data_IF_640173809923
#
_entry.id   IF_640173809923
#
_cell.length_a   1.000
_cell.length_b   1.000
_cell.length_c   1.000
_cell.angle_alpha   90.00
_cell.angle_beta   90.00
_cell.angle_gamma   90.00
#
_symmetry.space_group_name_H-M   'P 1'
#
loop_
_entity.id
_entity.type
_entity.pdbx_description
1 polymer ?
#
# COMPACT_ATOMS: atom_id res chain seq x y z
N UNK A 1 -0.28 -27.25 27.84
CA UNK A 1 -1.91 -26.77 28.37
C UNK A 1 -1.96 -25.37 29.13
N UNK A 2 -1.94 -23.82 28.78
CA UNK A 2 -2.23 -22.53 29.06
C UNK A 2 -3.54 -23.07 29.82
N UNK A 3 -3.07 -22.53 31.31
CA UNK A 3 -4.55 -22.03 32.36
C UNK A 3 -4.42 -20.95 32.24
N UNK A 4 -5.86 -20.24 32.55
CA UNK A 4 -5.66 -18.56 32.34
C UNK A 4 -6.49 -18.36 33.76
N UNK A 5 -5.98 -18.02 34.56
CA UNK A 5 -6.98 -17.56 35.89
C UNK A 5 -7.14 -16.07 36.23
N UNK A 6 -8.15 -15.10 35.45
CA UNK A 6 -8.61 -13.29 35.99
C UNK A 6 -8.82 -13.23 37.53
N UNK A 7 -8.13 -12.77 38.19
CA UNK A 7 -8.37 -11.74 39.47
C UNK A 7 -8.00 -10.58 39.76
N UNK A 8 -8.87 -9.56 39.54
CA UNK A 8 -8.54 -8.11 40.09
C UNK A 8 -7.81 -7.42 38.78
N UNK A 9 -6.91 -6.79 39.48
CA UNK A 9 -6.05 -5.53 38.76
C UNK A 9 -4.73 -5.93 37.70
N UNK A 10 -4.39 -7.41 37.76
CA UNK A 10 -3.76 -8.29 37.47
C UNK A 10 -4.07 -9.39 36.60
N UNK A 11 -3.20 -9.70 35.52
CA UNK A 11 -2.79 -10.61 34.64
C UNK A 11 -1.67 -11.80 35.04
N UNK A 12 -2.61 -13.11 35.47
CA UNK A 12 -1.81 -13.64 35.87
C UNK A 12 -1.17 -15.40 35.11
N UNK A 13 -0.05 -15.30 34.47
CA UNK A 13 0.35 -16.51 33.36
C UNK A 13 0.97 -17.51 34.11
N UNK A 14 0.58 -18.85 33.83
CA UNK A 14 1.00 -19.81 34.59
C UNK A 14 2.34 -20.35 33.63
N UNK A 15 3.42 -20.54 33.28
CA UNK A 15 4.03 -20.99 32.17
C UNK A 15 4.23 -22.74 33.74
N UNK A 16 3.70 -23.68 33.25
CA UNK A 16 3.38 -24.90 33.59
C UNK A 16 4.79 -25.79 33.44
N UNK A 17 5.72 -25.76 31.96
CA UNK A 17 7.09 -26.04 31.76
C UNK A 17 8.03 -25.63 32.54
N UNK A 18 7.90 -24.07 33.18
CA UNK A 18 9.35 -23.30 33.42
C UNK A 18 8.58 -23.40 34.99
N UNK A 19 7.30 -23.70 35.70
CA UNK A 19 6.55 -23.71 37.05
C UNK A 19 6.47 -21.96 37.53
N UNK A 20 6.47 -21.38 36.62
CA UNK A 20 6.94 -19.62 36.93
C UNK A 20 5.53 -19.23 36.61
N UNK A 21 4.93 -17.87 37.44
CA UNK A 21 4.13 -17.32 37.25
C UNK A 21 4.29 -15.69 37.04
N UNK A 22 4.03 -15.52 35.50
CA UNK A 22 4.28 -14.37 35.33
C UNK A 22 3.43 -13.03 36.09
N UNK A 23 3.47 -12.26 36.66
CA UNK A 23 2.74 -11.40 36.80
C UNK A 23 2.83 -10.07 36.12
N UNK A 24 1.41 -9.98 35.26
CA UNK A 24 1.97 -8.50 34.15
C UNK A 24 0.46 -7.97 34.81
N UNK A 25 1.03 -6.54 35.96
CA UNK A 25 -0.12 -5.36 36.09
C UNK A 25 -0.81 -4.96 34.64
N UNK A 26 -2.29 -5.34 34.66
CA UNK A 26 -3.23 -4.78 33.77
C UNK A 26 -3.22 -3.36 33.87
N UNK A 27 -2.60 -2.52 33.09
CA UNK A 27 -2.56 -0.97 32.71
C UNK A 27 -3.74 -0.70 33.42
N UNK A 28 -4.29 0.50 34.79
CA UNK A 28 -5.32 0.94 34.87
C UNK A 28 -5.27 2.24 34.21
N UNK A 29 -6.76 2.15 33.82
CA UNK A 29 -7.37 3.07 32.70
C UNK A 29 -6.12 4.46 32.11
N UNK A 30 -5.27 4.65 30.83
CA UNK A 30 -4.19 5.52 30.54
C UNK A 30 -5.13 6.70 30.55
N UNK A 31 -5.97 6.57 30.85
CA UNK A 31 -6.97 8.30 30.36
C UNK A 31 -6.45 9.27 31.19
N UNK A 32 -5.35 9.54 32.33
CA UNK A 32 -5.26 10.58 33.46
C UNK A 32 -3.89 10.45 33.48
N UNK A 33 -3.19 9.77 32.76
CA UNK A 33 -1.12 10.31 33.47
C UNK A 33 -0.65 10.74 32.52
N UNK A 34 -0.36 12.06 32.53
CA UNK A 34 0.34 13.07 31.96
C UNK A 34 2.08 12.17 32.37
N UNK A 35 2.59 11.82 31.29
CA UNK A 35 4.07 10.85 31.10
C UNK A 35 4.88 12.35 30.55
N UNK A 36 5.38 12.75 31.46
CA UNK A 36 7.01 13.35 30.81
C UNK A 36 7.63 12.73 30.95
N UNK A 37 7.86 12.40 29.15
CA UNK A 37 8.90 11.61 28.59
C UNK A 37 9.94 12.55 27.99
N UNK A 38 11.36 12.35 28.74
CA UNK A 38 12.20 12.79 28.32
C UNK A 38 13.35 11.98 27.24
N UNK A 39 12.75 12.12 25.94
CA UNK A 39 13.33 11.64 24.92
C UNK A 39 14.77 11.96 24.31
N UNK A 40 16.09 11.34 24.23
CA UNK A 40 16.94 11.50 23.55
C UNK A 40 16.43 11.55 22.26
N UNK A 41 17.15 12.95 21.44
CA UNK A 41 17.05 13.07 20.29
C UNK A 41 17.49 12.01 19.32
N UNK A 42 17.64 10.96 19.18
CA UNK A 42 18.32 9.91 18.47
C UNK A 42 17.86 8.64 18.55
N UNK A 43 16.83 8.02 19.43
CA UNK A 43 16.37 6.93 19.75
C UNK A 43 14.76 6.73 18.93
N UNK A 44 14.77 5.82 17.71
CA UNK A 44 13.72 5.71 17.09
C UNK A 44 12.79 4.40 17.57
N UNK A 45 12.95 3.98 19.60
CA UNK A 45 12.34 3.34 19.77
C UNK A 45 12.19 3.54 21.11
N UNK A 46 10.52 3.98 21.52
CA UNK A 46 10.29 4.24 22.63
C UNK A 46 10.65 3.18 24.09
N UNK A 47 10.77 2.17 23.47
CA UNK A 47 10.60 0.70 24.37
C UNK A 47 11.63 -0.38 24.28
N UNK A 48 12.52 0.15 25.31
CA UNK A 48 13.77 -1.26 25.45
C UNK A 48 12.91 -2.51 25.46
N UNK A 49 13.49 -3.85 24.88
CA UNK A 49 13.12 -4.79 24.76
C UNK A 49 11.57 -4.81 23.46
N UNK A 50 11.36 -3.78 23.05
CA UNK A 50 10.55 -4.13 21.48
C UNK A 50 10.71 -4.50 20.54
N UNK A 51 10.20 -5.58 19.86
CA UNK A 51 10.26 -6.70 18.58
C UNK A 51 9.60 -5.85 18.15
N UNK A 52 10.33 -6.01 16.88
CA UNK A 52 10.21 -5.67 15.36
C UNK A 52 9.04 -4.19 14.97
N UNK A 53 10.32 -2.93 14.63
CA UNK A 53 9.76 -1.92 13.95
C UNK A 53 8.82 -1.63 12.73
N UNK A 54 7.73 -1.31 12.20
CA UNK A 54 7.96 -0.31 11.02
C UNK A 54 7.34 0.86 11.55
N UNK A 55 7.95 1.96 10.51
CA UNK A 55 7.50 3.09 10.58
C UNK A 55 6.67 3.38 9.38
N UNK A 56 5.52 4.11 9.86
CA UNK A 56 4.86 4.98 8.72
C UNK A 56 5.07 6.66 9.50
N UNK A 57 4.86 7.44 7.84
CA UNK A 57 4.90 8.68 7.73
C UNK A 57 3.60 9.46 7.05
N UNK A 58 3.18 10.36 7.49
CA UNK A 58 2.50 11.18 6.55
C UNK A 58 2.91 12.85 7.38
N UNK A 59 3.84 13.19 6.20
CA UNK A 59 4.03 14.81 6.48
C UNK A 59 3.09 15.76 6.16
N UNK A 60 2.02 15.32 5.19
CA UNK A 60 0.61 16.18 5.83
C UNK A 60 0.03 16.57 6.84
N UNK A 61 0.01 14.99 7.02
CA UNK A 61 -0.52 15.47 8.96
C UNK A 61 0.35 15.83 10.19
N UNK A 62 1.36 16.10 9.97
CA UNK A 62 2.12 16.18 10.25
C UNK A 62 2.81 15.21 11.44
N UNK A 63 2.65 13.64 11.10
CA UNK A 63 2.05 12.39 11.24
C UNK A 63 3.45 10.97 11.65
N UNK A 64 3.54 10.78 12.49
CA UNK A 64 4.58 9.89 12.66
C UNK A 64 3.92 8.45 13.50
N UNK A 65 3.90 7.19 13.04
CA UNK A 65 3.31 6.37 14.15
C UNK A 65 4.79 4.94 13.99
N UNK A 66 4.85 4.82 14.83
CA UNK A 66 5.65 3.34 15.16
C UNK A 66 5.07 2.27 15.48
N UNK A 67 5.23 1.24 14.96
CA UNK A 67 4.57 -0.35 15.52
C UNK A 67 5.68 -0.74 16.03
N UNK A 68 5.51 -1.36 17.45
CA UNK A 68 6.17 -1.99 18.10
C UNK A 68 5.22 -2.94 18.85
N UNK A 69 5.70 -4.11 18.70
CA UNK A 69 5.36 -5.22 19.67
C UNK A 69 5.84 -5.20 21.69
N UNK A 70 5.03 -5.79 22.43
CA UNK A 70 5.20 -5.87 23.57
C UNK A 70 4.29 -7.35 23.95
N UNK A 71 4.96 -7.82 24.86
CA UNK A 71 3.98 -8.98 25.39
C UNK A 71 3.26 -9.81 24.32
N UNK A 72 3.58 -9.87 22.95
CA UNK A 72 2.60 -9.91 22.12
C UNK A 72 1.44 -9.40 21.71
N UNK A 73 1.08 -7.87 22.51
CA UNK A 73 0.64 -7.32 22.25
C UNK A 73 1.00 -6.08 21.36
N UNK A 74 0.56 -6.15 20.05
CA UNK A 74 1.07 -4.57 19.14
C UNK A 74 0.45 -3.35 19.10
N UNK A 75 1.32 -2.56 19.46
CA UNK A 75 1.18 -0.88 19.31
C UNK A 75 1.24 -0.45 19.04
N UNK A 76 0.68 0.76 18.07
CA UNK A 76 1.27 1.81 17.03
C UNK A 76 1.25 3.04 17.61
N UNK A 77 2.87 3.80 17.90
CA UNK A 77 2.66 4.71 18.72
C UNK A 77 2.59 6.11 18.04
N UNK A 78 2.07 7.29 18.60
CA UNK A 78 1.54 8.21 17.68
C UNK A 78 2.37 9.36 17.98
N UNK A 79 2.94 9.81 17.12
CA UNK A 79 3.52 11.16 17.38
C UNK A 79 3.23 12.31 15.98
N UNK A 80 4.57 13.35 16.39
CA UNK A 80 4.71 14.02 15.51
C UNK A 80 6.22 14.35 14.63
N UNK A 81 5.71 14.48 13.61
CA UNK A 81 7.12 14.46 12.98
C UNK A 81 8.28 15.37 13.04
N UNK A 82 7.71 16.49 13.44
CA UNK A 82 8.77 17.97 13.78
C UNK A 82 9.54 17.79 15.36
N UNK A 83 8.58 17.20 16.41
CA UNK A 83 9.34 17.37 17.59
C UNK A 83 9.21 15.42 18.32
N UNK A 84 8.40 14.71 17.80
CA UNK A 84 8.33 13.67 18.11
C UNK A 84 7.79 13.23 19.07
N UNK A 85 6.78 14.45 19.87
CA UNK A 85 5.68 14.57 21.19
C UNK A 85 4.41 13.85 20.42
N UNK A 86 3.86 13.45 21.77
CA UNK A 86 2.28 12.99 21.35
C UNK A 86 2.04 13.61 20.20
N UNK A 87 1.14 13.19 19.12
CA UNK A 87 0.22 14.00 18.26
C UNK A 87 -0.93 14.56 18.82
N UNK A 88 -0.59 15.82 18.29
CA UNK A 88 -2.14 16.60 19.45
C UNK A 88 -3.36 16.27 18.67
N UNK A 89 -3.12 15.94 17.42
CA UNK A 89 -4.66 15.68 17.21
C UNK A 89 -5.28 13.87 17.24
N UNK A 90 -3.90 13.13 17.99
CA UNK A 90 -4.26 11.69 18.28
C UNK A 90 -5.39 11.46 19.50
N UNK A 91 -6.54 10.55 19.21
CA UNK A 91 -7.56 10.31 20.25
C UNK A 91 -6.37 9.97 21.67
N UNK A 92 -5.14 9.13 21.47
CA UNK A 92 -4.43 9.05 22.84
C UNK A 92 -3.18 8.33 22.05
N UNK A 93 -2.39 8.08 22.96
CA UNK A 93 -0.78 8.28 22.49
C UNK A 93 -0.12 7.04 21.67
N UNK A 94 -1.20 5.92 22.14
CA UNK A 94 -0.75 4.77 21.02
C UNK A 94 -2.45 3.92 20.43
N UNK A 95 -2.37 3.04 19.28
CA UNK A 95 -3.32 2.66 19.26
C UNK A 95 -3.43 1.11 19.19
N UNK A 96 -3.87 0.36 20.51
CA UNK A 96 -3.99 -1.10 20.83
C UNK A 96 -4.54 -1.63 19.92
N UNK A 97 -3.64 -3.20 19.51
CA UNK A 97 -4.01 -4.16 19.02
C UNK A 97 -3.53 -5.68 19.99
N UNK A 98 -4.97 -6.37 19.86
CA UNK A 98 -5.46 -7.03 21.13
C UNK A 98 -4.95 -8.47 20.63
N UNK A 99 -3.93 -9.21 19.85
CA UNK A 99 -3.77 -10.21 19.56
C UNK A 99 -2.41 -10.69 19.17
N UNK A 100 -2.15 -11.55 20.16
CA UNK A 100 -0.65 -12.43 20.66
C UNK A 100 -0.79 -13.53 19.13
N UNK A 101 -0.38 -13.75 18.04
CA UNK A 101 -0.52 -14.25 17.14
C UNK A 101 0.85 -13.93 16.46
N UNK A 102 1.62 -14.97 16.04
CA UNK A 102 2.90 -14.95 15.05
C UNK A 102 2.55 -14.18 13.83
N UNK A 103 3.01 -12.70 13.45
CA UNK A 103 2.92 -11.98 11.95
C UNK A 103 3.58 -12.72 11.83
N UNK A 104 3.67 -12.85 10.15
CA UNK A 104 4.48 -12.92 9.25
C UNK A 104 4.55 -11.91 8.29
N UNK A 105 3.75 -11.22 7.91
CA UNK A 105 4.01 -10.22 6.95
C UNK A 105 2.77 -8.97 7.58
N UNK A 106 3.15 -8.01 7.86
CA UNK A 106 2.20 -6.84 8.06
C UNK A 106 2.28 -5.68 6.86
N UNK A 107 1.35 -4.87 6.26
CA UNK A 107 1.33 -3.74 5.68
C UNK A 107 0.14 -2.22 6.60
N UNK A 108 0.74 -1.49 6.36
CA UNK A 108 0.65 -0.36 6.93
C UNK A 108 0.10 0.95 5.75
N UNK A 109 -1.17 1.81 6.16
CA UNK A 109 -1.09 2.94 5.19
C UNK A 109 -1.74 3.40 5.84
N UNK A 110 -2.29 5.00 6.10
CA UNK A 110 -2.56 6.56 6.76
C UNK A 110 -3.35 7.14 5.61
N UNK A 111 -4.18 7.54 5.78
CA UNK A 111 -5.55 8.52 4.77
C UNK A 111 -5.84 9.22 5.67
N UNK A 112 -5.94 10.89 6.05
CA UNK A 112 -6.87 11.36 7.08
C UNK A 112 -6.96 11.20 8.04
N UNK A 113 -8.05 10.95 9.45
CA UNK A 113 -7.83 10.40 9.92
C UNK A 113 -7.92 8.83 9.93
N UNK A 114 -7.47 8.30 9.13
CA UNK A 114 -7.54 6.65 9.37
C UNK A 114 -6.11 6.19 9.50
N UNK A 115 -6.04 5.11 10.17
CA UNK A 115 -4.66 4.34 10.04
C UNK A 115 -5.23 2.64 9.64
N UNK A 116 -4.07 2.01 8.78
CA UNK A 116 -4.82 0.71 8.77
C UNK A 116 -3.53 -0.60 8.84
N UNK A 117 -3.69 -1.69 9.33
CA UNK A 117 -3.39 -2.59 9.17
C UNK A 117 -3.46 -3.85 8.55
N UNK A 118 -3.37 -4.10 7.78
CA UNK A 118 -3.04 -5.49 7.71
C UNK A 118 -2.11 -6.44 7.48
N UNK A 119 -2.77 -7.53 7.97
CA UNK A 119 -1.42 -8.94 8.70
C UNK A 119 -1.70 -10.12 8.37
N UNK A 120 -1.09 -10.68 7.77
CA UNK A 120 -1.46 -12.31 7.86
C UNK A 120 -0.46 -13.21 9.06
N UNK A 121 -1.99 -14.30 9.09
CA UNK A 121 -1.04 -14.78 10.28
C UNK A 121 -1.89 -16.28 10.17
N UNK A 122 -1.41 -17.06 11.11
CA UNK A 122 -1.92 -18.42 11.15
C UNK A 122 -2.43 -19.18 12.36
N UNK A 123 -3.95 -19.45 12.19
CA UNK A 123 -4.91 -19.91 13.37
C UNK A 123 -4.49 -21.23 13.51
N UNK A 124 -4.06 -21.35 14.91
CA UNK A 124 -3.59 -22.93 15.16
C UNK A 124 -4.94 -23.67 16.10
N UNK A 125 -5.68 -23.85 14.78
CA UNK A 125 -6.54 -25.15 14.69
C UNK A 125 -6.38 -26.61 15.57
N UNK A 126 -7.33 -27.19 15.87
CA UNK A 126 -6.66 -28.90 16.05
C UNK A 126 -6.91 -29.49 14.53
N UNK A 127 -5.81 -29.58 14.10
CA UNK A 127 -5.87 -30.44 12.94
C UNK A 127 -4.78 -29.86 11.70
N UNK A 128 -6.06 -28.67 11.09
CA UNK A 128 -5.14 -27.49 9.83
C UNK A 128 -4.53 -26.43 10.46
N UNK A 129 -3.42 -26.00 10.07
CA UNK A 129 -3.35 -24.45 10.06
C UNK A 129 -3.71 -23.74 8.63
N UNK A 130 -4.61 -23.24 8.93
CA UNK A 130 -5.50 -22.59 7.59
C UNK A 130 -4.54 -20.91 7.56
N UNK A 131 -3.64 -20.08 7.02
CA UNK A 131 -3.61 -19.02 6.73
C UNK A 131 -4.88 -18.02 6.59
N UNK A 132 -4.35 -16.96 7.52
CA UNK A 132 -5.77 -16.26 7.41
C UNK A 132 -4.86 -14.71 7.22
N UNK A 133 -6.10 -13.75 6.57
CA UNK A 133 -5.08 -12.55 6.93
C UNK A 133 -6.67 -11.89 7.97
N UNK A 134 -5.98 -10.43 8.38
CA UNK A 134 -7.33 -9.40 8.69
C UNK A 134 -6.34 -8.01 7.95
N UNK A 135 -7.09 -7.06 8.42
CA UNK A 135 -7.03 -5.63 7.51
C UNK A 135 -7.85 -4.54 8.82
N UNK A 136 -7.22 -4.37 9.72
CA UNK A 136 -7.71 -3.60 10.81
C UNK A 136 -7.57 -1.98 10.46
N UNK A 137 -8.58 -1.24 10.91
CA UNK A 137 -8.63 0.04 10.56
C UNK A 137 -9.36 1.19 11.95
N UNK A 138 -8.21 2.14 11.94
CA UNK A 138 -8.52 2.53 13.38
C UNK A 138 -8.87 4.28 13.02
N UNK A 139 -9.84 4.88 13.51
CA UNK A 139 -10.16 6.48 13.81
C UNK A 139 -9.09 7.08 14.65
N UNK A 140 -7.89 7.12 14.33
CA UNK A 140 -6.61 7.24 15.24
C UNK A 140 -6.81 9.01 16.08
N UNK A 141 -7.63 9.61 15.26
CA UNK A 141 -7.77 11.02 15.92
C UNK A 141 -9.27 11.28 16.91
N UNK A 142 -10.19 10.32 16.87
CA UNK A 142 -11.30 10.03 17.57
C UNK A 142 -11.66 8.97 17.98
N UNK A 143 -10.32 7.79 18.09
CA UNK A 143 -10.50 6.23 19.01
C UNK A 143 -9.12 5.59 18.94
N UNK A 144 -8.94 5.29 20.16
CA UNK A 144 -7.26 4.54 20.41
C UNK A 144 -8.41 2.91 20.34
N UNK A 145 -9.53 2.61 20.77
CA UNK A 145 -10.16 1.09 20.78
C UNK A 145 -10.58 0.52 19.78
N UNK A 146 -11.61 1.46 19.59
CA UNK A 146 -12.20 1.15 17.79
C UNK A 146 -11.67 1.17 16.90
N UNK A 147 -11.86 -0.16 16.34
CA UNK A 147 -11.65 -0.33 14.88
C UNK A 147 -12.38 -1.22 14.74
N UNK A 148 -12.53 -1.18 12.87
CA UNK A 148 -13.75 -1.63 11.78
C UNK A 148 -12.18 -2.49 11.40
N UNK A 149 -12.88 -4.00 11.15
CA UNK A 149 -11.91 -5.48 10.44
C UNK A 149 -13.27 -5.79 9.70
N UNK A 150 -11.63 -5.92 8.62
CA UNK A 150 -11.93 -7.18 7.59
C UNK A 150 -11.06 -8.44 7.93
N UNK A 151 -11.76 -9.66 7.53
CA UNK A 151 -10.99 -10.97 7.61
C UNK A 151 -11.45 -11.43 6.43
N UNK A 152 -11.06 -12.47 6.06
CA UNK A 152 -11.17 -13.59 5.07
C UNK A 152 -10.18 -14.99 5.50
N UNK A 153 -10.76 -16.07 5.23
CA UNK A 153 -9.50 -17.32 5.34
C UNK A 153 -8.98 -17.09 4.00
N UNK A 154 -8.12 -17.73 3.95
CA UNK A 154 -7.16 -17.85 2.61
C UNK A 154 -7.26 -19.26 1.95
N UNK A 155 -8.44 -19.24 1.52
CA UNK A 155 -8.67 -20.74 0.48
C UNK A 155 -7.77 -21.14 -0.60
N UNK A 156 -6.89 -20.07 -0.75
CA UNK A 156 -6.16 -20.66 -1.71
C UNK A 156 -4.65 -20.97 -1.21
N UNK A 157 -4.07 -21.57 -2.36
CA UNK A 157 -2.09 -22.01 -1.70
C UNK A 157 -1.48 -20.58 -2.47
N UNK A 158 -2.77 -20.04 -3.21
CA UNK A 158 -2.06 -18.65 -3.83
C UNK A 158 -2.34 -17.28 -3.61
N UNK A 159 -1.86 -16.39 -2.84
CA UNK A 159 -2.06 -15.06 -2.90
C UNK A 159 -3.53 -14.41 -2.11
N UNK A 160 -3.18 -13.91 -0.66
CA UNK A 160 -3.38 -13.36 0.37
C UNK A 160 -3.62 -11.72 -0.26
N UNK A 161 -4.63 -11.05 0.24
CA UNK A 161 -5.00 -9.57 -0.20
C UNK A 161 -2.91 -8.96 -0.20
N UNK A 162 -2.28 -8.35 -1.43
CA UNK A 162 -1.49 -8.26 -2.12
C UNK A 162 -1.15 -6.83 -1.71
N UNK A 163 -2.56 -6.01 -1.51
CA UNK A 163 -2.78 -5.22 -1.19
C UNK A 163 -3.85 -4.11 -1.01
N UNK A 164 -3.67 -3.19 0.05
CA UNK A 164 -5.03 -2.33 0.16
C UNK A 164 -4.35 -0.58 -0.24
N UNK A 165 -5.58 0.48 -0.30
CA UNK A 165 -5.56 1.31 -0.16
C UNK A 165 -6.98 2.42 0.17
N UNK A 166 -6.41 3.63 0.62
CA UNK A 166 -7.26 4.02 0.79
C UNK A 166 -7.81 5.14 -0.50
N UNK A 167 -9.13 5.19 -0.71
CA UNK A 167 -9.47 6.48 -1.93
C UNK A 167 -9.97 7.56 -1.39
N UNK A 168 -10.46 7.52 0.00
CA UNK A 168 -10.84 8.83 1.00
C UNK A 168 -11.29 8.20 2.27
N UNK A 169 -11.89 9.28 2.92
CA UNK A 169 -12.66 9.06 4.15
C UNK A 169 -13.02 7.82 4.41
N UNK A 170 -13.90 7.74 3.34
CA UNK A 170 -15.14 6.49 3.52
C UNK A 170 -15.03 5.21 2.49
N UNK A 171 -14.02 5.58 1.88
CA UNK A 171 -13.57 4.47 1.16
C UNK A 171 -12.11 3.81 0.78
N UNK A 172 -12.19 2.33 0.70
CA UNK A 172 -11.28 1.21 1.08
C UNK A 172 -11.26 0.41 -0.22
N UNK A 173 -9.76 0.53 -0.78
CA UNK A 173 -9.51 -0.45 -1.84
C UNK A 173 -9.13 -1.54 -1.45
N UNK A 174 -9.70 -3.17 -1.19
CA UNK A 174 -8.49 -4.08 -1.15
C UNK A 174 -8.09 -4.71 -2.36
N UNK A 175 -6.78 -5.19 -2.51
CA UNK A 175 -5.93 -5.46 -3.55
C UNK A 175 -5.70 -7.30 -3.63
N UNK A 176 -6.43 -8.06 -4.25
CA UNK A 176 -6.32 -9.30 -4.24
C UNK A 176 -6.36 -9.93 -5.74
N UNK A 177 -7.09 -11.29 -5.78
CA UNK A 177 -7.52 -11.29 -7.20
C UNK A 177 -8.26 -11.05 -7.73
N UNK A 178 -9.32 -10.03 -7.26
CA UNK A 178 -10.01 -8.82 -7.84
C UNK A 178 -9.65 -7.76 -6.87
N UNK A 179 -10.49 -6.57 -7.25
CA UNK A 179 -10.10 -5.35 -6.34
C UNK A 179 -11.99 -5.24 -5.93
N UNK A 180 -11.59 -5.12 -4.20
CA UNK A 180 -12.58 -4.94 -3.68
C UNK A 180 -13.04 -3.64 -3.19
N UNK A 181 -13.95 -3.18 -3.36
CA UNK A 181 -14.23 -1.38 -2.96
C UNK A 181 -14.96 -1.71 -1.59
N UNK A 182 -14.68 -0.89 -0.54
CA UNK A 182 -15.50 -1.24 0.65
C UNK A 182 -15.91 0.82 0.73
N UNK A 183 -16.96 0.10 1.86
CA UNK A 183 -17.04 1.64 2.42
C UNK A 183 -17.11 1.32 4.57
N UNK A 184 -16.48 2.40 4.60
CA UNK A 184 -16.54 2.95 5.89
C UNK A 184 -17.37 3.71 5.99
N UNK A 185 -18.23 3.66 6.94
CA UNK A 185 -19.40 4.10 7.14
C UNK A 185 -18.93 4.48 8.96
N UNK A 186 -19.06 3.57 9.18
CA UNK A 186 -18.61 3.65 11.50
C UNK A 186 -17.49 2.57 11.27
N UNK A 187 -16.55 2.98 12.43
CA UNK A 187 -15.63 1.74 13.30
C UNK A 187 -16.05 0.95 14.20
N UNK A 188 -17.15 1.25 14.18
CA UNK A 188 -17.82 0.24 15.03
C UNK A 188 -18.39 -1.24 13.93
N UNK A 189 -18.41 -0.97 12.91
CA UNK A 189 -19.05 -1.96 11.77
C UNK A 189 -17.92 -2.21 10.91
N UNK A 190 -17.85 -3.67 10.57
CA UNK A 190 -17.10 -4.52 9.44
C UNK A 190 -17.50 -3.12 8.14
N UNK A 191 -16.40 -2.86 7.36
CA UNK A 191 -16.62 -2.40 6.40
C UNK A 191 -17.03 -2.88 5.22
N UNK A 192 -18.15 -2.07 4.41
CA UNK A 192 -19.24 -2.88 3.84
C UNK A 192 -19.01 -2.79 2.44
N UNK A 193 -18.67 -3.93 1.92
CA UNK A 193 -18.22 -4.29 0.26
C UNK A 193 -19.45 -3.62 -0.51
N UNK A 194 -19.07 -2.82 -1.24
CA UNK A 194 -19.74 -1.97 -2.43
C UNK A 194 -19.38 -2.46 -3.67
N UNK A 195 -18.63 -2.97 -4.30
CA UNK A 195 -18.61 -3.80 -5.24
C UNK A 195 -16.94 -4.36 -5.64
N UNK A 196 -17.31 -5.18 -6.29
CA UNK A 196 -16.09 -6.09 -6.92
C UNK A 196 -15.60 -6.22 -8.14
N UNK A 197 -14.83 -5.94 -8.43
CA UNK A 197 -13.91 -5.94 -9.45
C UNK A 197 -12.83 -7.02 -10.73
N UNK A 198 -13.11 -7.51 -11.49
CA UNK A 198 -12.55 -8.62 -11.48
C UNK A 198 -11.42 -7.87 -12.63
N UNK A 199 -10.06 -8.66 -12.24
CA UNK A 199 -9.24 -8.19 -13.16
C UNK A 199 -9.21 -9.29 -14.38
N UNK A 200 -8.35 -9.36 -15.06
CA UNK A 200 -8.10 -9.94 -16.48
C UNK A 200 -6.83 -10.90 -16.61
N UNK A 201 -6.28 -10.80 -14.82
CA UNK A 201 -4.65 -11.44 -15.07
C UNK A 201 -4.43 -11.49 -13.26
N UNK A 202 -3.61 -12.30 -13.11
CA UNK A 202 -3.11 -12.46 -11.87
C UNK A 202 -1.74 -11.25 -11.15
N UNK A 203 -2.61 -10.82 -9.62
CA UNK A 203 -1.49 -9.86 -8.93
C UNK A 203 -0.41 -10.86 -8.71
N UNK A 204 0.95 -10.27 -8.70
CA UNK A 204 1.79 -10.68 -7.33
C UNK A 204 1.73 -10.04 -6.23
N UNK A 205 2.40 -10.53 -4.99
CA UNK A 205 2.60 -9.91 -4.01
C UNK A 205 3.92 -8.77 -4.49
N UNK A 206 3.04 -7.86 -4.33
CA UNK A 206 3.41 -6.47 -4.92
C UNK A 206 4.48 -5.78 -4.21
N UNK A 207 5.32 -5.31 -3.92
CA UNK A 207 5.66 -4.12 -3.12
C UNK A 207 5.26 -3.06 -4.21
N UNK A 208 4.57 -2.64 -3.35
CA UNK A 208 3.84 -1.70 -4.34
C UNK A 208 4.44 -0.51 -4.14
N UNK A 209 4.41 0.39 -5.48
CA UNK A 209 4.37 1.77 -5.40
C UNK A 209 2.68 1.96 -4.87
N UNK A 210 2.00 1.84 -4.46
CA UNK A 210 0.61 2.32 -3.98
C UNK A 210 0.89 4.19 -3.92
N UNK A 211 0.01 5.11 -4.35
CA UNK A 211 0.04 6.38 -4.41
C UNK A 211 0.69 6.67 -3.43
N UNK A 212 1.82 7.24 -3.23
CA UNK A 212 2.58 7.82 -1.87
C UNK A 212 1.50 8.98 -1.50
N UNK A 213 0.81 8.65 -0.66
CA UNK A 213 -0.39 9.42 -0.51
C UNK A 213 0.64 11.03 0.30
N UNK A 214 1.28 12.23 -0.75
CA UNK A 214 1.04 13.33 -0.01
C UNK A 214 -0.03 13.74 0.33
N UNK A 215 -0.21 14.08 1.48
CA UNK A 215 -1.30 14.56 2.11
C UNK A 215 -1.24 15.64 1.54
N UNK A 216 -2.12 16.73 1.03
CA UNK A 216 -2.29 17.75 0.72
C UNK A 216 -3.13 18.88 1.68
N UNK A 217 -2.20 19.23 2.68
CA UNK A 217 -2.48 20.31 3.76
C UNK A 217 -1.25 21.67 4.00
N UNK A 218 -0.76 21.59 2.91
CA UNK A 218 0.17 22.58 3.53
C UNK A 218 -0.53 23.97 2.61
N UNK A 219 -0.92 24.61 3.61
CA UNK A 219 -1.08 26.32 3.60
C UNK A 219 0.02 26.77 2.89
N UNK A 220 0.47 26.89 1.89
CA UNK A 220 0.64 27.90 0.92
C UNK A 220 0.55 28.37 -0.32
N UNK A 221 -0.04 29.39 -0.76
CA UNK A 221 -0.22 30.05 -1.99
C UNK A 221 1.06 29.41 -2.86
N UNK A 222 1.09 28.43 -3.63
CA UNK A 222 1.64 27.95 -5.04
C UNK A 222 1.49 26.53 -5.44
N UNK A 223 0.51 26.93 -6.42
CA UNK A 223 0.16 25.49 -7.48
C UNK A 223 -0.45 24.02 -7.02
N UNK A 224 -1.65 24.83 -6.91
CA UNK A 224 -2.89 23.08 -6.82
C UNK A 224 -3.20 22.93 -7.87
N UNK A 225 -2.36 22.31 -8.52
CA UNK A 225 -2.60 21.74 -9.81
C UNK A 225 -2.45 20.00 -10.18
N UNK A 226 -1.52 19.88 -9.57
CA UNK A 226 -1.15 18.45 -10.01
C UNK A 226 -1.66 17.45 -8.71
N UNK A 227 -2.13 17.53 -7.67
CA UNK A 227 -2.44 16.34 -6.80
C UNK A 227 -3.15 16.89 -5.55
N UNK A 228 -4.23 16.93 -5.82
CA UNK A 228 -5.50 16.63 -4.41
C UNK A 228 -6.80 15.52 -4.55
N UNK A 229 -7.50 15.59 -5.85
CA UNK A 229 -8.23 15.07 -5.94
C UNK A 229 -8.15 13.41 -6.20
N UNK A 230 -8.53 12.57 -4.72
CA UNK A 230 -8.69 11.26 -4.84
C UNK A 230 -9.54 10.76 -6.30
N UNK A 231 -9.88 10.98 -7.04
CA UNK A 231 -11.06 10.84 -8.30
C UNK A 231 -10.20 10.69 -9.14
N UNK A 232 -8.62 11.93 -9.31
CA UNK A 232 -7.79 11.66 -10.20
C UNK A 232 -6.63 10.95 -10.24
N UNK A 233 -6.74 10.33 -8.95
CA UNK A 233 -5.48 9.10 -9.16
C UNK A 233 -5.03 7.64 -9.80
N UNK A 234 -4.11 7.77 -9.69
CA UNK A 234 -3.84 6.33 -10.59
C UNK A 234 -3.46 5.05 -9.18
N UNK A 235 -3.98 4.11 -9.37
CA UNK A 235 -3.79 2.46 -9.06
C UNK A 235 -2.80 1.89 -10.11
N UNK A 236 -1.75 1.57 -9.88
CA UNK A 236 -0.13 1.36 -10.49
C UNK A 236 -0.45 -0.62 -9.58
N UNK A 237 -0.78 -1.27 -10.86
CA UNK A 237 -0.83 -3.05 -10.36
C UNK A 237 0.91 -3.31 -11.65
N UNK A 238 1.33 -4.39 -10.62
CA UNK A 238 2.16 -5.12 -12.13
C UNK A 238 1.83 -6.83 -12.29
N UNK A 239 1.79 -7.53 -12.87
CA UNK A 239 1.59 -8.62 -12.52
C UNK A 239 2.52 -9.64 -12.41
N UNK A 240 2.10 -10.79 -11.15
CA UNK A 240 2.94 -11.78 -10.71
C UNK A 240 3.92 -12.63 -11.73
N UNK A 241 2.83 -12.79 -13.23
CA UNK A 241 3.29 -13.83 -14.14
C UNK A 241 4.51 -13.14 -15.03
N UNK A 242 3.94 -12.00 -15.39
CA UNK A 242 5.07 -10.84 -16.38
C UNK A 242 4.98 -10.07 -15.70
N UNK A 243 5.94 -10.13 -14.98
CA UNK A 243 7.22 -8.41 -14.22
C UNK A 243 7.01 -7.36 -15.62
N UNK A 244 6.81 -7.42 -17.08
CA UNK A 244 6.47 -6.82 -17.95
C UNK A 244 5.63 -5.54 -17.91
N UNK A 245 4.45 -6.32 -17.29
CA UNK A 245 3.10 -5.73 -17.75
C UNK A 245 2.79 -4.82 -16.57
N UNK A 246 2.65 -3.59 -16.86
CA UNK A 246 2.13 -2.38 -16.05
C UNK A 246 1.04 -2.18 -15.88
N UNK A 247 -0.21 -2.06 -15.53
CA UNK A 247 -1.62 -1.74 -15.52
C UNK A 247 -1.77 -0.73 -14.10
N UNK A 248 -2.20 0.61 -15.09
CA UNK A 248 -2.40 1.43 -14.70
C UNK A 248 -4.10 1.84 -14.72
N UNK A 249 -4.30 2.31 -13.18
CA UNK A 249 -5.48 2.09 -13.45
C UNK A 249 -6.37 3.62 -12.50
N UNK A 250 -7.29 4.32 -13.59
CA UNK A 250 -8.13 5.42 -12.89
C UNK A 250 -9.19 5.40 -11.83
N UNK A 251 -8.59 5.85 -10.86
CA UNK A 251 -9.70 5.87 -9.47
C UNK A 251 -11.03 6.49 -9.80
N UNK A 252 -10.94 7.06 -10.31
CA UNK A 252 -12.37 7.88 -10.79
C UNK A 252 -13.61 6.71 -10.64
N UNK A 253 -12.79 5.25 -11.49
CA UNK A 253 -13.93 4.28 -11.56
C UNK A 253 -14.61 3.59 -10.31
N UNK A 254 -14.13 4.07 -8.98
CA UNK A 254 -14.35 3.35 -7.63
C UNK A 254 -15.09 4.66 -7.24
N UNK A 255 -15.36 6.35 -7.70
CA UNK A 255 -15.93 7.19 -7.18
C UNK A 255 -18.01 6.79 -7.96
N UNK A 256 -17.79 6.92 -9.07
CA UNK A 256 -18.69 6.62 -10.25
C UNK A 256 -19.91 5.28 -9.41
N UNK A 257 -19.81 4.47 -8.52
CA UNK A 257 -20.36 3.36 -8.32
C UNK A 257 -21.07 3.66 -6.71
N UNK A 258 -22.81 3.09 -7.14
CA UNK A 258 -23.85 3.55 -5.97
C UNK A 258 -23.50 2.12 -5.16
N UNK A 259 -24.22 2.28 -4.10
CA UNK A 259 -24.18 1.70 -2.73
C UNK A 259 -25.03 0.01 -3.06
N UNK A 260 -25.51 0.42 -4.43
CA UNK A 260 -26.23 -0.99 -4.66
C UNK A 260 -25.82 -2.48 -5.64
N UNK A 261 -24.26 -2.04 -5.90
CA UNK A 261 -23.57 -2.89 -6.74
C UNK A 261 -22.95 -3.92 -6.49
N UNK A 262 -23.24 -4.06 -4.78
CA UNK A 262 -21.90 -5.48 -4.67
C UNK A 262 -22.12 -6.81 -5.14
N UNK A 263 -23.99 -6.98 -5.22
CA UNK A 263 -24.14 -8.57 -5.95
C UNK A 263 -23.60 -8.70 -6.35
N UNK A 264 -22.86 -8.36 -7.67
CA UNK A 264 -22.15 -9.55 -8.82
C UNK A 264 -21.13 -8.69 -9.27
N UNK A 265 -20.08 -9.49 -8.89
CA UNK A 265 -18.89 -9.22 -9.49
C UNK A 265 -18.90 -8.12 -11.19
N UNK A 266 -18.33 -7.25 -11.17
CA UNK A 266 -18.15 -6.48 -12.25
C UNK A 266 -17.08 -6.79 -13.32
N UNK A 267 -17.39 -8.19 -14.64
CA UNK A 267 -16.51 -8.04 -15.17
C UNK A 267 -15.88 -7.56 -16.14
N UNK A 268 -14.58 -8.29 -16.35
CA UNK A 268 -13.62 -6.80 -16.90
C UNK A 268 -13.58 -5.83 -18.01
N UNK A 269 -14.26 -6.24 -18.81
CA UNK A 269 -15.08 -6.16 -20.42
C UNK A 269 -15.38 -4.75 -20.16
N UNK A 270 -16.03 -4.81 -18.54
CA UNK A 270 -17.13 -3.92 -18.11
C UNK A 270 -16.83 -2.51 -18.06
N UNK A 271 -15.80 -2.49 -17.18
CA UNK A 271 -15.21 -1.42 -16.35
C UNK A 271 -13.19 -1.38 -16.80
N UNK A 272 -12.58 -2.27 -17.04
CA UNK A 272 -11.71 -2.20 -17.07
C UNK A 272 -11.01 -1.47 -18.70
N UNK A 273 -11.33 -1.93 -19.92
CA UNK A 273 -10.72 -0.94 -21.14
C UNK A 273 -10.83 0.46 -21.52
N UNK A 274 -11.76 1.29 -20.87
CA UNK A 274 -12.01 2.79 -20.48
C UNK A 274 -11.20 3.28 -19.32
N UNK A 275 -10.98 2.71 -18.97
CA UNK A 275 -10.88 3.21 -17.39
C UNK A 275 -9.24 3.14 -17.02
N UNK A 276 -8.32 1.84 -18.01
CA UNK A 276 -7.27 1.12 -17.47
C UNK A 276 -6.08 1.46 -18.86
N UNK A 277 -5.03 1.89 -18.45
CA UNK A 277 -3.70 1.72 -19.53
C UNK A 277 -3.08 0.80 -19.00
N UNK A 278 -2.39 -0.55 -20.21
CA UNK A 278 -1.69 -1.23 -19.79
C UNK A 278 -0.30 -1.20 -20.56
N UNK A 279 0.91 -1.19 -20.05
CA UNK A 279 2.21 -0.68 -20.61
C UNK A 279 3.27 -1.88 -20.28
N UNK A 280 3.48 -2.55 -21.84
CA UNK A 280 4.82 -3.49 -21.71
C UNK A 280 5.57 -2.80 -21.15
N UNK A 281 6.70 -3.43 -20.77
CA UNK A 281 7.72 -3.19 -20.22
C UNK A 281 9.24 -4.15 -20.71
N UNK A 282 10.41 -3.40 -21.57
CA UNK A 282 11.46 -3.74 -21.89
C UNK A 282 11.53 -5.59 -21.42
N UNK A 283 12.34 -6.90 -21.81
CA UNK A 283 12.39 -8.13 -21.55
C UNK A 283 13.20 -8.11 -20.35
N UNK A 284 14.21 -8.06 -20.86
CA UNK A 284 15.63 -7.77 -19.81
C UNK A 284 16.05 -7.48 -18.62
N UNK A 285 15.10 -5.95 -18.27
CA UNK A 285 15.71 -6.24 -16.50
C UNK A 285 14.24 -4.93 -16.13
N UNK A 286 14.28 -5.13 -14.72
CA UNK A 286 13.38 -4.32 -14.20
C UNK A 286 13.67 -2.90 -14.26
N UNK A 287 11.69 -2.86 -14.79
CA UNK A 287 12.31 -0.78 -14.97
C UNK A 287 11.82 -0.39 -12.90
N UNK A 288 12.45 0.78 -13.03
CA UNK A 288 12.26 1.46 -11.92
C UNK A 288 10.65 2.38 -12.24
N UNK A 289 9.53 2.05 -11.59
CA UNK A 289 8.04 2.96 -11.69
C UNK A 289 7.87 3.46 -10.88
N UNK A 290 7.83 5.09 -10.65
CA UNK A 290 7.17 5.72 -9.37
C UNK A 290 5.81 6.25 -9.94
N UNK A 291 4.78 6.30 -8.90
CA UNK A 291 3.62 6.48 -8.80
C UNK A 291 3.22 7.68 -8.32
N UNK A 292 2.85 9.32 -8.52
CA UNK A 292 2.68 10.22 -7.69
C UNK A 292 1.14 10.87 -8.36
N UNK A 293 0.28 10.95 -7.49
CA UNK A 293 -1.23 10.94 -8.01
C UNK A 293 -1.49 10.67 -9.20
N UNK A 294 -1.70 11.38 -9.93
CA UNK A 294 -1.82 11.05 -11.77
C UNK A 294 -1.40 11.13 -12.72
N UNK A 295 0.46 10.90 -11.87
CA UNK A 295 1.30 10.39 -13.15
C UNK A 295 2.34 9.36 -12.61
N UNK A 296 2.86 8.76 -13.60
CA UNK A 296 3.70 7.87 -13.77
C UNK A 296 4.73 7.97 -14.40
N UNK A 297 5.70 7.71 -13.51
CA UNK A 297 7.18 8.21 -14.20
C UNK A 297 8.20 6.58 -14.53
N UNK A 298 8.19 6.31 -15.56
CA UNK A 298 9.05 5.30 -15.94
C UNK A 298 10.46 5.34 -16.44
N UNK A 299 11.12 4.14 -15.60
CA UNK A 299 12.72 4.09 -16.60
C UNK A 299 12.73 3.13 -17.25
N UNK A 300 12.64 3.43 -18.52
CA UNK A 300 12.74 2.40 -19.80
C UNK A 300 14.20 2.05 -19.83
N UNK A 301 14.68 0.90 -19.80
CA UNK A 301 15.95 0.58 -20.54
C UNK A 301 16.03 0.43 -21.76
N UNK A 302 17.05 1.21 -22.29
CA UNK A 302 17.41 0.78 -24.02
C UNK A 302 18.57 0.04 -24.16
N UNK A 303 18.53 -0.81 -25.15
CA UNK A 303 19.28 -2.07 -25.42
C UNK A 303 20.26 -1.35 -26.09
N UNK A 304 21.67 -0.67 -25.93
CA UNK A 304 23.10 -0.75 -26.83
C UNK A 304 23.64 -2.21 -26.57
N UNK A 305 24.44 -2.23 -27.95
CA UNK A 305 25.32 -3.15 -27.78
C UNK A 305 26.67 -3.16 -26.70
N UNK A 306 26.57 -1.99 -25.76
CA UNK A 306 27.81 -2.31 -24.98
C UNK A 306 27.50 -1.69 -23.59
N UNK A 307 26.49 -0.80 -23.45
CA UNK A 307 26.30 -0.36 -22.58
C UNK A 307 24.59 0.02 -22.06
N UNK A 308 23.92 -0.65 -21.32
CA UNK A 308 22.34 -0.29 -20.96
C UNK A 308 22.60 1.16 -20.20
N UNK A 309 21.56 1.73 -21.40
CA UNK A 309 20.89 3.38 -20.74
C UNK A 309 19.82 3.19 -20.01
N UNK A 310 18.85 3.69 -19.43
CA UNK A 310 17.79 3.97 -19.05
C UNK A 310 17.08 5.62 -19.94
N UNK A 311 15.79 6.11 -20.42
CA UNK A 311 15.37 7.30 -20.35
C UNK A 311 14.31 6.99 -19.33
N UNK A 312 14.03 8.02 -19.15
CA UNK A 312 12.90 8.49 -18.32
C UNK A 312 11.38 8.95 -19.30
N UNK A 313 10.37 8.35 -18.90
CA UNK A 313 9.30 8.09 -19.50
C UNK A 313 8.34 8.66 -18.30
N UNK A 314 7.95 9.84 -18.53
CA UNK A 314 6.82 10.31 -17.88
C UNK A 314 5.38 10.69 -18.05
N UNK A 315 4.16 9.85 -17.83
CA UNK A 315 2.76 9.66 -18.44
C UNK A 315 2.14 10.45 -17.19
N UNK A 316 1.50 11.77 -17.87
CA UNK A 316 0.07 12.64 -17.15
C UNK A 316 -1.18 12.25 -17.43
N UNK A 317 -2.24 11.69 -16.28
CA UNK A 317 -3.35 10.81 -16.71
C UNK A 317 -4.01 12.58 -16.36
N UNK A 318 -3.74 13.53 -16.00
CA UNK A 318 -4.55 14.93 -15.98
C UNK A 318 -5.73 15.19 -16.67
N UNK A 319 -7.22 14.83 -16.74
CA UNK A 319 -8.01 15.06 -17.33
C UNK A 319 -7.64 16.46 -18.11
N UNK A 320 -6.96 17.33 -17.34
CA UNK A 320 -6.61 18.98 -17.84
C UNK A 320 -5.32 18.77 -18.78
N UNK A 321 -4.65 18.03 -18.45
CA UNK A 321 -3.02 17.75 -19.62
C UNK A 321 -3.53 17.19 -20.80
N UNK A 322 -4.47 16.66 -20.42
CA UNK A 322 -5.26 15.61 -22.12
C UNK A 322 -5.70 16.74 -22.68
N UNK A 323 -6.77 17.56 -22.30
CA UNK A 323 -7.56 18.09 -22.96
C UNK A 323 -6.98 19.34 -23.27
N UNK A 324 -6.09 19.98 -22.47
CA UNK A 324 -5.95 21.14 -22.90
C UNK A 324 -4.13 21.16 -23.94
N UNK A 325 -3.84 20.12 -24.06
CA UNK A 325 -2.80 20.11 -25.07
C UNK A 325 -1.70 21.22 -24.79
N UNK A 326 -2.01 21.81 -23.29
CA UNK A 326 -0.61 22.84 -22.52
C UNK A 326 0.69 22.51 -22.55
N UNK A 327 1.06 21.03 -22.59
CA UNK A 327 2.65 20.13 -22.99
C UNK A 327 2.83 19.99 -23.10
N UNK A 328 4.46 20.46 -23.77
CA UNK A 328 5.30 19.98 -24.45
C UNK A 328 5.41 18.36 -25.31
N UNK A 329 4.58 17.32 -24.50
CA UNK A 329 4.21 16.06 -24.59
C UNK A 329 3.63 15.43 -25.74
N UNK A 330 3.85 14.33 -25.90
CA UNK A 330 2.69 13.90 -27.21
C UNK A 330 0.98 13.32 -26.41
N UNK A 331 0.15 13.58 -26.88
CA UNK A 331 -1.05 12.90 -26.10
C UNK A 331 -1.37 11.61 -26.88
N UNK A 332 -1.53 10.72 -26.00
CA UNK A 332 -2.07 9.77 -26.48
C UNK A 332 -3.12 9.28 -25.74
N UNK A 333 -3.88 8.64 -27.39
CA UNK A 333 -5.80 8.65 -26.77
C UNK A 333 -6.27 7.01 -27.98
N UNK A 334 -4.77 6.46 -28.37
CA UNK A 334 -5.14 5.41 -28.92
C UNK A 334 -5.41 4.39 -28.08
N UNK A 335 -5.91 3.10 -28.21
CA UNK A 335 -6.30 2.00 -27.99
C UNK A 335 -5.08 1.41 -28.22
N UNK A 336 -4.48 0.67 -27.17
CA UNK A 336 -3.80 -0.47 -26.49
C UNK A 336 -4.09 -1.57 -26.69
N UNK A 337 -3.78 -2.50 -27.56
CA UNK A 337 -3.24 -4.08 -27.53
C UNK A 337 -2.81 -4.67 -26.84
N UNK A 338 -3.01 -5.25 -25.43
CA UNK A 338 -1.50 -5.95 -25.29
C UNK A 338 -2.06 -7.62 -24.82
N UNK A 339 -0.92 -8.42 -25.16
CA UNK A 339 -1.07 -10.10 -24.93
C UNK A 339 -0.61 -9.68 -23.21
N UNK A 340 -0.97 -10.50 -22.31
CA UNK A 340 -0.77 -10.85 -20.84
C UNK A 340 -1.27 -12.35 -20.51
N UNK A 341 -0.54 -12.71 -20.15
CA UNK A 341 -0.35 -14.21 -19.08
C UNK A 341 -2.11 -13.94 -18.83
N UNK A 342 -2.49 -15.06 -19.35
CA UNK A 342 -3.62 -15.64 -17.83
C UNK A 342 -4.05 -17.01 -17.20
N UNK A 343 -3.98 -17.51 -16.27
CA UNK A 343 -4.56 -18.24 -15.50
C UNK A 343 -5.51 -19.37 -15.97
N UNK A 344 -4.86 -20.43 -16.38
CA UNK A 344 -5.99 -21.54 -16.64
C UNK A 344 -6.55 -21.97 -14.92
N UNK A 345 -8.16 -21.80 -14.82
CA UNK A 345 -8.68 -21.63 -13.56
C UNK A 345 -8.32 -22.85 -12.56
N UNK A 346 -8.83 -22.87 -11.33
CA UNK A 346 -7.68 -23.51 -9.91
C UNK A 346 -7.88 -25.10 -10.16
N UNK A 347 -7.92 -26.00 -11.09
CA UNK A 347 -8.64 -27.21 -10.99
C UNK A 347 -7.43 -27.94 -11.86
N UNK A 348 -6.23 -27.07 -12.43
CA UNK A 348 -5.19 -27.49 -13.12
C UNK A 348 -4.19 -28.08 -12.62
N UNK A 349 -3.39 -29.52 -12.92
CA UNK A 349 -2.65 -30.12 -11.82
C UNK A 349 -1.52 -29.83 -12.31
N UNK A 350 -0.29 -30.20 -11.38
CA UNK A 350 0.52 -28.81 -11.51
C UNK A 350 1.48 -29.30 -12.18
N UNK A 351 1.79 -30.17 -13.20
CA UNK A 351 2.88 -30.76 -14.10
C UNK A 351 2.79 -29.97 -15.56
N UNK A 352 1.77 -29.09 -15.73
CA UNK A 352 1.87 -29.29 -17.24
C UNK A 352 2.41 -27.62 -17.36
N UNK A 353 3.34 -27.82 -18.23
CA UNK A 353 3.73 -26.29 -18.85
C UNK A 353 2.50 -25.58 -19.63
N UNK A 354 1.31 -26.02 -19.80
CA UNK A 354 0.55 -25.43 -20.34
C UNK A 354 -0.33 -24.56 -19.31
N UNK A 355 0.41 -24.64 -18.19
CA UNK A 355 -0.99 -23.43 -17.09
C UNK A 355 -1.09 -21.99 -17.29
N UNK A 356 -0.75 -21.23 -18.38
CA UNK A 356 -1.17 -20.17 -18.63
C UNK A 356 -1.68 -20.40 -20.45
N UNK A 357 -3.08 -19.08 -20.24
CA UNK A 357 -2.91 -18.82 -21.81
C UNK A 357 -2.46 -17.31 -22.25
N UNK A 358 -2.77 -17.31 -23.35
CA UNK A 358 -2.35 -15.72 -23.63
C UNK A 358 -3.58 -15.45 -24.02
N UNK A 359 -3.89 -14.46 -23.41
CA UNK A 359 -5.17 -13.50 -24.05
C UNK A 359 -4.56 -11.94 -24.51
N UNK A 360 -5.75 -11.74 -25.17
CA UNK A 360 -5.44 -9.99 -25.68
C UNK A 360 -6.34 -9.11 -25.05
N UNK A 361 -5.99 -8.13 -24.64
CA UNK A 361 -6.57 -7.23 -23.82
C UNK A 361 -6.30 -5.53 -24.22
N UNK A 362 -7.70 -5.40 -24.54
CA UNK A 362 -7.74 -3.67 -25.01
C UNK A 362 -7.76 -2.64 -23.94
N UNK A 363 -6.90 -1.67 -23.72
CA UNK A 363 -6.79 -0.46 -22.94
C UNK A 363 -6.73 0.67 -23.67
N UNK A 364 -7.55 1.78 -22.80
CA UNK A 364 -7.85 2.86 -23.55
C UNK A 364 -7.71 4.53 -23.01
N UNK A 365 -7.30 4.13 -21.78
CA UNK A 365 -7.33 5.53 -20.47
C UNK A 365 -5.96 6.66 -21.62
N UNK A 366 -6.46 7.89 -21.42
CA UNK A 366 -5.64 8.56 -22.29
C UNK A 366 -4.57 9.55 -20.92
N UNK A 367 -3.50 9.81 -21.84
CA UNK A 367 -2.29 10.38 -21.19
C UNK A 367 -1.60 11.41 -22.06
N UNK A 368 -1.01 12.35 -21.23
CA UNK A 368 0.39 13.18 -21.77
C UNK A 368 1.79 12.50 -21.85
N UNK A 369 2.56 12.25 -23.27
CA UNK A 369 3.35 11.57 -22.61
C UNK A 369 4.49 12.30 -23.08
N UNK A 370 6.12 12.50 -21.84
CA UNK A 370 6.81 12.81 -21.84
C UNK A 370 8.20 12.24 -21.74
N UNK A 371 8.83 12.03 -22.82
CA UNK A 371 10.59 11.01 -22.66
C UNK A 371 11.06 12.42 -22.59
N UNK A 372 12.29 11.71 -21.85
CA UNK A 372 13.74 12.89 -21.49
C UNK A 372 14.46 11.96 -22.38
N UNK A 373 15.38 13.34 -23.27
CA UNK A 373 16.15 13.01 -23.96
C UNK A 373 17.73 12.43 -23.41
N UNK A 374 17.79 12.65 -22.11
CA UNK A 374 18.46 12.53 -21.14
C UNK A 374 18.70 10.57 -20.77
N UNK A 375 19.91 10.16 -21.29
CA UNK A 375 20.65 8.90 -20.97
C UNK A 375 21.18 8.56 -19.68
N UNK A 376 20.43 7.56 -18.38
CA UNK A 376 20.79 7.18 -17.36
C UNK A 376 21.93 6.15 -17.54
N UNK A 377 23.08 6.08 -16.59
CA UNK A 377 23.47 4.76 -17.05
C UNK A 377 23.01 3.28 -16.34
N UNK A 378 22.62 2.52 -17.15
CA UNK A 378 22.21 1.27 -16.51
C UNK A 378 22.43 0.91 -14.71
N UNK A 379 23.92 0.72 -14.81
CA UNK A 379 24.65 0.65 -13.41
C UNK A 379 24.65 1.47 -12.61
N UNK A 380 23.99 2.95 -12.78
CA UNK A 380 23.50 3.71 -11.62
C UNK A 380 22.72 3.63 -10.95
N UNK A 381 21.80 4.04 -12.02
CA UNK A 381 20.31 4.16 -11.26
C UNK A 381 19.76 2.71 -10.30
N UNK A 382 19.46 3.45 -9.16
CA UNK A 382 19.17 2.44 -7.93
C UNK A 382 17.62 3.02 -8.19
N UNK A 383 17.24 4.01 -7.82
CA UNK A 383 16.05 4.61 -7.62
C UNK A 383 15.83 5.74 -8.22
N UNK A 384 14.42 6.02 -8.42
CA UNK A 384 13.40 7.09 -8.98
C UNK A 384 12.57 7.51 -8.43
N UNK A 385 12.39 8.64 -8.11
CA UNK A 385 11.09 9.46 -7.96
C UNK A 385 10.60 10.61 -7.77
N UNK A 386 9.23 11.00 -8.15
CA UNK A 386 9.12 11.96 -8.42
C UNK A 386 8.39 12.87 -7.28
N UNK A 387 8.09 14.47 -7.26
CA UNK A 387 7.97 15.50 -6.29
C UNK A 387 7.19 16.30 -7.25
N UNK A 388 6.27 16.77 -7.37
CA UNK A 388 5.05 18.17 -8.29
C UNK A 388 5.65 17.90 -9.41
N UNK A 389 6.96 18.65 -10.18
CA UNK A 389 7.53 18.75 -11.39
C UNK A 389 8.94 18.59 -11.22
N UNK A 390 9.39 17.91 -10.00
CA UNK A 390 10.97 17.66 -9.86
C UNK A 390 10.99 15.80 -9.80
N UNK A 391 11.87 15.60 -10.66
CA UNK A 391 12.49 14.40 -10.87
C UNK A 391 13.75 13.96 -9.76
N UNK A 392 13.93 12.82 -9.08
CA UNK A 392 14.63 12.69 -8.07
C UNK A 392 15.42 11.56 -8.75
N UNK A 393 16.77 11.23 -8.61
CA UNK A 393 17.44 10.34 -8.97
C UNK A 393 18.64 9.57 -7.66
N UNK A 394 18.28 8.71 -7.35
CA UNK A 394 18.71 7.80 -6.85
C UNK A 394 20.36 6.99 -7.28
N UNK A 395 21.26 7.78 -7.43
CA UNK A 395 22.52 6.94 -8.03
C UNK A 395 23.49 6.58 -7.09
N UNK A 396 23.82 5.14 -7.62
CA UNK A 396 24.88 4.08 -7.22
C UNK A 396 26.64 4.80 -7.84
N UNK A 397 27.45 4.99 -7.11
CA UNK A 397 28.76 5.45 -7.91
C UNK A 397 29.72 4.40 -7.99
N UNK A 398 30.13 4.76 -9.25
CA UNK A 398 30.94 3.32 -9.77
C UNK A 398 32.36 3.12 -9.22
N UNK A 399 32.43 3.64 -8.50
CA UNK A 399 33.91 3.00 -7.17
C UNK A 399 33.82 3.69 -6.01
N UNK A 400 33.81 2.93 -4.72
CA UNK A 400 33.90 3.68 -3.96
C UNK A 400 33.24 4.64 -2.83
N UNK A 401 32.01 4.24 -2.44
CA UNK A 401 31.25 4.57 -1.54
C UNK A 401 29.91 5.62 -1.43
N UNK A 402 29.80 6.70 -2.26
CA UNK A 402 29.03 7.57 -2.99
C UNK A 402 27.51 7.26 -3.34
N UNK A 403 26.53 7.36 -2.60
CA UNK A 403 25.15 6.79 -2.99
C UNK A 403 24.73 8.75 -4.00
N UNK A 404 24.44 8.89 -4.29
CA UNK A 404 24.14 10.66 -4.99
C UNK A 404 22.73 10.66 -5.24
N UNK A 405 21.85 11.55 -4.72
CA UNK A 405 20.68 11.98 -4.79
C UNK A 405 20.98 13.01 -6.36
N UNK A 406 20.10 13.33 -6.89
CA UNK A 406 20.28 14.43 -8.29
C UNK A 406 18.78 14.04 -8.00
N UNK A 407 18.46 15.84 -8.58
CA UNK A 407 17.28 16.42 -9.18
C UNK A 407 17.27 16.99 -10.61
N UNK A 408 15.99 16.75 -11.02
CA UNK A 408 15.79 17.07 -12.48
C UNK A 408 14.72 18.04 -12.36
#
# INVERSE_FOLDING_TARGET
MQKYVTGGEHFYLWNYQDNLITISPIPSKLSQRTIEQHWSPRTLCPFPGAERQNVLMDPAQNLFAIMYAVNKITYIYLATLDDGCVHPHAAGPALVLEFAVYEWQAKYQCYGRHIALWRQFHTRGVGTSSPMWQLQIWDWQHSTTLSSVLSSSIQTTFLTPTSFCFLGNDRLLVVADNLKLYLIKDMSETPRLLACFLLFFLLEDTGHYLPTMHGSQLRTQAQSMYTSDPEHRLLCLTSSIDKRTICLISTKIFFDIDEATAITPIPWNDWGPGHVRVVEQSVMHVSITHVSGNRVLLADEMVSKRHGYYKLRMMDFSPLAVTNRRGLGRVVKERSTVTVAVQRGPNFEWDDESKYYYSTVETALPYVEVVSDRKISSGLLQDVWMDGDRIYLLLDGPYIGGTKLEVI
#
